data_IF_691997829925
#
_entry.id   IF_691997829925
#
_cell.length_a   1.000
_cell.length_b   1.000
_cell.length_c   1.000
_cell.angle_alpha   90.00
_cell.angle_beta   90.00
_cell.angle_gamma   90.00
#
_symmetry.space_group_name_H-M   'P 1'
#
loop_
_entity.id
_entity.type
_entity.pdbx_description
1 polymer ?
#
# COMPACT_ATOMS: atom_id res chain seq x y z
N UNK A 1 -38.41 17.98 62.20
CA UNK A 1 -38.68 18.77 61.03
C UNK A 1 -37.10 18.61 60.36
N UNK A 2 -36.06 17.41 60.56
CA UNK A 2 -34.96 17.28 59.70
C UNK A 2 -34.76 16.43 59.28
N UNK A 3 -35.84 15.19 58.90
CA UNK A 3 -35.98 14.06 57.68
C UNK A 3 -36.30 14.47 56.69
N UNK A 4 -37.19 15.25 56.74
CA UNK A 4 -37.91 15.93 55.66
C UNK A 4 -37.06 16.44 54.32
N UNK A 5 -36.15 17.31 55.15
CA UNK A 5 -34.95 18.13 54.25
C UNK A 5 -33.92 16.96 53.42
N UNK A 6 -33.86 16.24 54.40
CA UNK A 6 -32.70 15.04 53.73
C UNK A 6 -33.42 14.16 52.46
N UNK A 7 -34.36 13.91 52.60
CA UNK A 7 -35.15 13.19 51.48
C UNK A 7 -35.26 13.92 51.35
N UNK A 8 -35.68 15.53 50.68
CA UNK A 8 -35.46 16.17 49.69
C UNK A 8 -34.09 16.44 48.99
N UNK A 9 -33.05 16.37 49.61
CA UNK A 9 -31.88 16.72 48.81
C UNK A 9 -31.74 15.31 48.05
N UNK A 10 -31.62 14.35 48.88
CA UNK A 10 -31.55 12.87 47.74
C UNK A 10 -31.92 12.66 46.69
N UNK A 11 -33.33 12.96 46.66
CA UNK A 11 -34.59 13.53 45.28
C UNK A 11 -33.87 14.38 44.67
N UNK A 12 -33.13 15.21 44.65
CA UNK A 12 -32.58 16.30 44.12
C UNK A 12 -31.57 15.65 43.20
N UNK A 13 -30.67 14.78 43.85
CA UNK A 13 -29.34 14.36 43.31
C UNK A 13 -29.86 13.37 42.10
N UNK A 14 -30.81 12.85 42.48
CA UNK A 14 -31.16 11.96 41.31
C UNK A 14 -31.68 12.55 39.78
N UNK A 15 -31.78 13.50 39.71
CA UNK A 15 -32.92 14.09 38.71
C UNK A 15 -31.82 14.74 37.54
N UNK A 16 -30.60 14.99 38.27
CA UNK A 16 -29.43 15.35 37.18
C UNK A 16 -28.44 13.78 36.66
N UNK A 17 -28.81 12.69 36.46
CA UNK A 17 -29.03 11.45 35.33
C UNK A 17 -29.54 12.37 34.31
N UNK A 18 -29.26 13.27 33.45
CA UNK A 18 -29.79 13.65 32.58
C UNK A 18 -29.42 12.72 31.13
N UNK A 19 -31.21 12.24 30.60
CA UNK A 19 -30.84 11.19 29.95
C UNK A 19 -29.87 12.24 29.08
N UNK A 20 -28.80 11.58 28.66
CA UNK A 20 -27.76 12.11 27.28
C UNK A 20 -28.51 10.89 26.13
N UNK A 21 -28.94 11.39 25.18
CA UNK A 21 -29.64 10.80 24.22
C UNK A 21 -28.61 10.39 23.01
N UNK A 22 -28.97 8.89 22.48
CA UNK A 22 -27.32 8.65 22.12
C UNK A 22 -27.42 8.84 20.74
N UNK A 23 -26.14 9.42 20.90
CA UNK A 23 -25.75 10.51 19.42
C UNK A 23 -25.79 9.57 18.16
N UNK A 24 -26.88 9.25 17.94
CA UNK A 24 -27.39 8.31 16.48
C UNK A 24 -27.04 8.93 15.50
N UNK A 25 -26.53 10.12 14.94
CA UNK A 25 -26.55 10.36 14.10
C UNK A 25 -24.93 10.39 13.91
N UNK A 26 -24.17 10.93 14.98
CA UNK A 26 -22.71 10.94 14.67
C UNK A 26 -22.14 9.37 14.35
N UNK A 27 -22.99 8.57 15.05
CA UNK A 27 -22.45 7.03 14.93
C UNK A 27 -22.99 6.56 13.57
N UNK A 28 -23.88 7.03 12.98
CA UNK A 28 -24.03 6.54 11.59
C UNK A 28 -22.98 7.28 10.89
N UNK A 29 -23.39 8.22 10.33
CA UNK A 29 -22.25 9.55 10.02
C UNK A 29 -20.65 8.55 10.23
N UNK A 30 -19.82 8.08 11.50
CA UNK A 30 -18.88 7.13 11.49
C UNK A 30 -18.93 5.61 11.09
N UNK A 31 -20.36 5.05 10.99
CA UNK A 31 -20.34 3.90 9.97
C UNK A 31 -20.57 4.06 8.77
N UNK A 32 -20.73 5.23 7.98
CA UNK A 32 -20.66 5.46 6.73
C UNK A 32 -19.27 5.80 6.50
N UNK A 33 -19.02 6.71 6.91
CA UNK A 33 -17.01 7.23 6.71
C UNK A 33 -16.60 5.98 6.56
N UNK A 34 -16.53 4.81 7.70
CA UNK A 34 -15.75 3.70 7.56
C UNK A 34 -16.00 2.26 6.72
N UNK A 35 -17.40 2.69 5.87
CA UNK A 35 -17.86 1.97 4.96
C UNK A 35 -17.27 2.47 3.75
N UNK A 36 -17.30 3.82 3.08
CA UNK A 36 -16.64 4.62 2.31
C UNK A 36 -15.36 3.92 2.14
N UNK A 37 -14.40 4.08 3.35
CA UNK A 37 -12.65 3.68 3.42
C UNK A 37 -12.82 2.74 3.02
N UNK A 38 -13.81 1.75 3.51
CA UNK A 38 -13.55 0.34 2.75
C UNK A 38 -13.56 -0.25 1.62
N UNK A 39 -14.71 0.97 1.10
CA UNK A 39 -14.71 0.54 -0.25
C UNK A 39 -14.04 1.29 -1.14
N UNK A 40 -13.21 2.01 -0.91
CA UNK A 40 -12.39 2.62 -1.54
C UNK A 40 -10.71 1.63 -1.24
N UNK A 41 -10.31 1.39 -2.83
CA UNK A 41 -9.64 0.58 -3.55
C UNK A 41 -8.22 1.05 -3.16
N UNK A 42 -7.66 2.30 -3.14
CA UNK A 42 -6.19 2.93 -2.93
C UNK A 42 -6.48 3.06 -1.22
N UNK A 43 -7.17 3.02 -0.23
CA UNK A 43 -7.76 2.92 0.97
C UNK A 43 -7.09 1.55 1.30
N UNK A 44 -7.78 0.56 0.76
CA UNK A 44 -7.55 -0.96 1.07
C UNK A 44 -6.21 -1.47 0.97
N UNK A 45 -5.71 -0.92 -0.04
CA UNK A 45 -4.72 -1.50 -0.90
C UNK A 45 -3.08 -0.61 -0.47
N UNK A 46 -3.62 0.79 -0.51
CA UNK A 46 -2.27 1.59 0.53
C UNK A 46 -2.30 2.17 1.91
N UNK A 47 -3.39 2.25 2.46
CA UNK A 47 -3.72 2.48 3.73
C UNK A 47 -3.98 1.43 4.77
N UNK A 48 -3.93 0.51 4.58
CA UNK A 48 -4.64 -1.13 5.46
C UNK A 48 -4.50 -0.94 6.89
N UNK A 49 -3.27 -0.40 7.56
CA UNK A 49 -3.20 0.29 8.80
C UNK A 49 -3.91 0.83 9.48
N UNK A 50 -4.39 2.34 8.90
CA UNK A 50 -5.16 2.95 9.23
C UNK A 50 -6.85 3.06 9.12
N UNK A 51 -6.89 2.05 7.67
CA UNK A 51 -8.26 1.66 7.79
C UNK A 51 -8.59 0.29 8.90
N UNK A 52 -8.24 -0.44 9.58
CA UNK A 52 -7.82 -1.22 10.64
C UNK A 52 -8.33 -0.53 12.02
N UNK A 53 -7.59 0.56 11.88
CA UNK A 53 -7.64 1.51 13.29
C UNK A 53 -9.34 1.88 13.07
N UNK A 54 -9.80 2.47 12.21
CA UNK A 54 -11.14 2.90 11.72
C UNK A 54 -12.08 1.90 12.02
N UNK A 55 -12.02 0.96 11.82
CA UNK A 55 -13.07 -0.38 12.59
C UNK A 55 -12.79 -0.64 13.73
N UNK A 56 -11.21 -0.53 14.38
CA UNK A 56 -11.69 -1.02 15.52
C UNK A 56 -11.96 0.39 16.63
N UNK A 57 -12.03 1.66 16.18
CA UNK A 57 -12.83 2.70 16.65
C UNK A 57 -14.24 2.49 16.68
N UNK A 58 -14.64 2.13 15.36
CA UNK A 58 -16.39 2.24 15.17
C UNK A 58 -16.97 0.97 15.98
N UNK A 59 -15.55 -0.26 16.05
CA UNK A 59 -16.02 -1.53 17.44
C UNK A 59 -16.39 -0.77 18.87
N UNK A 60 -15.61 0.24 19.03
CA UNK A 60 -15.47 0.39 20.09
C UNK A 60 -16.38 1.41 20.53
N UNK A 61 -16.95 2.28 19.54
CA UNK A 61 -18.11 3.31 19.51
C UNK A 61 -19.31 2.74 19.97
N UNK A 62 -19.40 1.78 18.91
CA UNK A 62 -20.69 0.96 19.23
C UNK A 62 -20.61 0.17 20.82
N UNK A 63 -19.32 -0.46 21.37
CA UNK A 63 -19.62 -0.86 22.55
C UNK A 63 -19.61 0.08 23.87
N UNK A 64 -19.10 1.34 23.80
CA UNK A 64 -19.49 2.29 24.71
C UNK A 64 -20.91 3.05 24.46
N UNK A 65 -21.69 2.77 23.52
CA UNK A 65 -23.23 3.51 22.79
C UNK A 65 -23.85 2.19 23.74
N UNK A 66 -23.53 0.77 23.86
CA UNK A 66 -24.51 -0.29 24.43
C UNK A 66 -24.37 -0.10 25.96
N UNK A 67 -23.26 0.34 26.21
CA UNK A 67 -23.25 0.64 28.03
C UNK A 67 -23.61 1.82 28.66
N UNK A 68 -24.36 2.54 27.24
CA UNK A 68 -25.07 4.01 27.51
C UNK A 68 -23.98 5.31 27.87
N UNK A 69 -22.89 5.06 27.44
CA UNK A 69 -21.46 6.13 27.38
C UNK A 69 -21.72 6.71 26.03
N UNK A 70 -22.89 7.57 26.30
CA UNK A 70 -22.95 8.41 24.86
C UNK A 70 -21.89 9.62 24.68
N UNK A 71 -21.22 10.16 25.51
CA UNK A 71 -20.31 10.95 25.55
C UNK A 71 -19.01 10.04 25.17
N UNK A 72 -18.30 9.32 25.60
CA UNK A 72 -16.94 8.46 24.83
C UNK A 72 -17.54 7.75 23.28
N UNK A 73 -18.74 7.36 23.24
CA UNK A 73 -19.23 7.15 22.68
C UNK A 73 -19.26 7.99 21.02
N UNK A 74 -19.81 9.21 21.30
CA UNK A 74 -19.18 10.46 20.33
C UNK A 74 -17.78 10.59 19.99
N UNK A 75 -17.03 10.79 20.93
CA UNK A 75 -15.70 11.02 20.56
C UNK A 75 -15.30 10.17 19.84
N UNK A 76 -15.59 8.70 19.90
CA UNK A 76 -15.02 7.63 19.12
C UNK A 76 -15.86 7.42 18.06
N UNK A 77 -16.73 8.11 17.43
CA UNK A 77 -17.38 8.31 16.30
C UNK A 77 -16.55 9.40 15.81
N UNK A 78 -16.13 10.44 16.13
CA UNK A 78 -15.57 11.78 15.74
C UNK A 78 -13.92 10.97 15.12
N UNK A 79 -13.64 10.26 16.12
CA UNK A 79 -12.09 9.48 15.79
C UNK A 79 -12.42 8.77 14.53
N UNK A 80 -13.14 8.23 14.48
CA UNK A 80 -13.66 6.90 13.58
C UNK A 80 -13.52 7.23 12.81
N UNK A 81 -14.32 8.64 11.95
CA UNK A 81 -14.85 9.67 10.83
C UNK A 81 -13.32 10.08 10.75
N UNK A 82 -12.68 10.90 11.45
CA UNK A 82 -11.12 10.86 11.04
C UNK A 82 -10.54 10.28 10.59
N UNK A 83 -10.42 8.67 11.48
CA UNK A 83 -9.52 7.49 10.83
C UNK A 83 -10.10 7.39 9.29
N UNK A 84 -11.20 7.07 9.08
CA UNK A 84 -11.55 6.75 7.43
C UNK A 84 -11.22 7.53 6.54
N UNK A 85 -11.50 9.15 6.89
CA UNK A 85 -11.16 10.15 5.82
C UNK A 85 -9.40 9.92 5.62
N UNK A 86 -8.96 10.07 6.74
CA UNK A 86 -7.02 9.70 6.96
C UNK A 86 -6.45 8.61 6.44
N UNK A 87 -7.37 7.45 6.11
CA UNK A 87 -6.71 6.56 5.10
C UNK A 87 -7.04 6.48 3.57
N UNK A 88 -8.52 6.88 3.12
CA UNK A 88 -8.73 7.47 2.33
C UNK A 88 -8.15 8.46 1.82
N UNK A 89 -7.15 9.50 2.21
CA UNK A 89 -6.57 10.36 1.82
C UNK A 89 -4.87 9.99 1.98
N UNK A 90 -4.63 9.10 2.71
CA UNK A 90 -3.04 8.24 2.97
C UNK A 90 -3.39 7.22 1.89
N UNK A 91 -4.51 6.74 1.33
CA UNK A 91 -4.32 5.55 0.33
C UNK A 91 -4.23 5.97 -1.32
N UNK A 92 -4.95 7.01 -1.36
CA UNK A 92 -4.61 8.08 -2.99
C UNK A 92 -3.28 8.80 -2.63
N UNK A 93 -2.45 9.04 -1.63
CA UNK A 93 -0.88 9.74 -1.56
C UNK A 93 -0.51 8.64 -1.91
N UNK A 94 -0.75 7.08 -1.18
CA UNK A 94 0.28 5.98 -1.57
C UNK A 94 0.02 5.09 -3.29
N UNK A 95 -0.97 5.61 -3.60
CA UNK A 95 -1.26 4.67 -4.94
C UNK A 95 -0.73 6.08 -5.89
N UNK A 96 -0.68 7.39 -5.48
CA UNK A 96 0.13 7.98 -6.13
C UNK A 96 1.68 7.96 -6.29
N UNK A 97 2.50 7.73 -5.55
CA UNK A 97 3.86 7.41 -5.12
C UNK A 97 3.61 5.52 -5.86
N UNK A 98 3.14 4.97 -6.00
CA UNK A 98 3.00 3.77 -6.46
C UNK A 98 3.03 3.77 -7.85
N UNK A 99 2.72 4.65 -8.66
CA UNK A 99 2.39 4.52 -9.82
C UNK A 99 2.90 5.71 -10.43
N UNK A 100 4.16 6.51 -9.69
CA UNK A 100 5.25 7.74 -10.00
C UNK A 100 6.47 6.17 -9.99
N UNK A 101 6.89 5.53 -8.87
CA UNK A 101 7.67 4.35 -8.78
C UNK A 101 7.38 3.46 -10.02
N UNK A 102 6.07 2.72 -10.57
CA UNK A 102 6.22 2.07 -11.13
C UNK A 102 6.52 2.45 -12.74
N UNK A 103 5.96 3.67 -12.90
CA UNK A 103 6.19 4.50 -14.00
C UNK A 103 8.14 5.16 -14.32
N UNK A 104 8.29 5.53 -13.03
CA UNK A 104 10.14 5.53 -13.00
C UNK A 104 10.72 4.36 -13.59
N UNK A 105 10.45 3.09 -12.86
CA UNK A 105 11.19 1.68 -13.65
C UNK A 105 10.89 1.69 -14.88
N UNK A 106 9.68 1.39 -15.11
CA UNK A 106 9.35 0.78 -16.55
C UNK A 106 9.56 1.36 -17.94
N UNK A 107 9.89 3.01 -17.12
CA UNK A 107 10.58 3.95 -17.98
C UNK A 107 12.24 3.69 -18.39
N UNK A 108 12.70 2.82 -17.16
CA UNK A 108 14.60 2.86 -17.40
C UNK A 108 14.14 1.45 -17.85
N UNK A 109 13.89 0.38 -17.88
CA UNK A 109 14.29 -1.00 -18.27
C UNK A 109 13.91 -0.16 -19.89
N UNK A 110 13.67 0.32 -20.55
CA UNK A 110 13.92 0.49 -22.16
C UNK A 110 15.40 0.35 -22.31
N UNK A 111 16.24 1.66 -21.91
CA UNK A 111 17.74 1.97 -21.68
C UNK A 111 18.26 0.32 -21.71
N UNK A 112 17.92 -0.14 -19.79
CA UNK A 112 18.33 -0.79 -19.76
C UNK A 112 18.84 -2.80 -20.58
N UNK A 113 17.32 -2.77 -20.95
CA UNK A 113 17.38 -3.72 -22.19
C UNK A 113 18.22 -3.30 -23.31
N UNK A 114 18.47 -2.20 -23.73
CA UNK A 114 19.30 -2.08 -24.78
C UNK A 114 20.77 -1.95 -24.72
N UNK A 115 21.23 -1.76 -23.44
CA UNK A 115 22.79 -1.61 -22.81
C UNK A 115 22.62 -2.77 -22.89
N UNK A 116 21.88 -3.86 -22.44
CA UNK A 116 22.44 -5.37 -21.96
C UNK A 116 22.33 -5.88 -23.41
N UNK A 117 21.58 -5.47 -24.11
CA UNK A 117 21.88 -6.14 -25.65
C UNK A 117 22.85 -5.81 -26.29
N UNK A 118 23.61 -4.90 -26.14
CA UNK A 118 25.04 -4.12 -26.69
C UNK A 118 25.85 -5.12 -26.35
N UNK A 119 25.69 -4.68 -24.43
CA UNK A 119 26.54 -5.70 -24.68
C UNK A 119 26.99 -7.17 -24.67
N UNK A 120 26.06 -7.97 -24.86
CA UNK A 120 25.60 -9.12 -24.91
C UNK A 120 26.66 -9.54 -27.15
N UNK A 121 25.94 -7.87 -27.77
CA UNK A 121 26.68 -8.49 -28.73
C UNK A 121 27.84 -8.05 -28.86
N UNK A 122 28.14 -7.05 -28.36
CA UNK A 122 29.94 -6.91 -28.31
C UNK A 122 30.73 -8.25 -27.72
N UNK A 123 30.07 -8.61 -26.39
CA UNK A 123 30.68 -9.79 -25.95
C UNK A 123 30.94 -11.23 -26.48
N UNK A 124 29.69 -11.63 -27.85
CA UNK A 124 29.41 -12.56 -28.60
C UNK A 124 31.12 -12.39 -29.72
N UNK A 125 30.76 -11.23 -30.04
CA UNK A 125 31.76 -10.76 -31.10
C UNK A 125 33.65 -10.42 -30.91
N UNK A 126 33.52 -10.82 -29.47
CA UNK A 126 35.11 -10.95 -29.03
C UNK A 126 35.47 -12.28 -29.05
N UNK A 127 35.97 -12.46 -29.92
CA UNK A 127 36.59 -13.79 -30.23
C UNK A 127 37.38 -14.65 -28.96
N UNK A 128 37.45 -13.79 -27.99
CA UNK A 128 38.03 -14.51 -26.65
C UNK A 128 37.32 -14.86 -25.25
N UNK A 129 35.60 -14.16 -25.70
CA UNK A 129 35.01 -14.47 -24.51
C UNK A 129 34.50 -15.46 -24.45
N UNK A 130 34.10 -16.44 -23.59
CA UNK A 130 33.49 -17.90 -23.64
C UNK A 130 32.24 -17.70 -22.35
N UNK A 131 31.00 -17.66 -23.23
CA UNK A 131 30.21 -17.44 -22.38
C UNK A 131 28.91 -18.39 -23.19
N UNK A 132 28.05 -19.16 -22.60
CA UNK A 132 26.59 -19.74 -23.11
C UNK A 132 25.82 -18.57 -23.65
N UNK A 133 26.60 -18.17 -24.64
CA UNK A 133 25.21 -16.93 -25.33
C UNK A 133 24.13 -17.32 -25.62
N UNK A 134 23.84 -18.51 -26.26
CA UNK A 134 22.27 -18.69 -26.18
C UNK A 134 21.23 -19.11 -25.30
N UNK A 135 21.93 -18.96 -23.85
CA UNK A 135 21.40 -19.19 -22.73
C UNK A 135 21.05 -17.69 -22.47
N UNK A 136 22.04 -16.67 -22.71
CA UNK A 136 22.14 -14.82 -22.48
C UNK A 136 21.24 -14.73 -23.02
N UNK A 137 20.67 -15.02 -24.16
CA UNK A 137 19.80 -14.24 -25.53
C UNK A 137 18.34 -15.05 -25.10
N UNK A 138 18.32 -16.27 -24.27
CA UNK A 138 16.99 -16.76 -23.99
C UNK A 138 16.62 -15.70 -22.54
N UNK A 139 17.47 -15.42 -21.67
CA UNK A 139 17.28 -14.17 -20.33
C UNK A 139 17.26 -13.41 -20.46
N UNK A 140 17.81 -12.75 -22.09
CA UNK A 140 17.12 -11.38 -22.68
C UNK A 140 15.86 -11.35 -23.21
N UNK A 141 15.41 -12.44 -23.88
CA UNK A 141 14.01 -12.53 -24.27
C UNK A 141 12.91 -12.40 -23.44
N UNK A 142 13.20 -13.20 -22.26
CA UNK A 142 12.15 -13.06 -20.78
C UNK A 142 12.51 -11.88 -20.50
N UNK A 143 13.58 -11.27 -20.13
CA UNK A 143 13.46 -10.08 -19.68
C UNK A 143 12.77 -8.83 -20.87
N UNK A 144 12.82 -8.69 -22.03
CA UNK A 144 12.05 -8.19 -23.03
C UNK A 144 10.34 -8.18 -22.72
N UNK A 145 10.09 -9.90 -22.34
CA UNK A 145 8.72 -9.50 -22.45
C UNK A 145 8.11 -9.92 -21.05
N UNK A 146 9.17 -9.46 -19.87
CA UNK A 146 8.71 -9.35 -18.74
C UNK A 146 8.80 -7.43 -18.85
N UNK A 147 9.83 -6.96 -18.91
CA UNK A 147 9.33 -5.53 -19.58
C UNK A 147 8.07 -4.72 -20.64
N UNK A 148 7.50 -6.19 -21.41
CA UNK A 148 6.10 -5.93 -21.79
C UNK A 148 5.25 -5.97 -20.91
N UNK A 149 5.37 -6.85 -20.12
CA UNK A 149 3.91 -6.82 -18.96
C UNK A 149 4.39 -5.70 -18.26
N UNK A 150 5.41 -5.28 -17.22
CA UNK A 150 5.25 -4.45 -16.53
C UNK A 150 4.62 -3.34 -17.22
N UNK A 151 5.10 -2.97 -18.62
CA UNK A 151 4.27 -2.13 -19.09
C UNK A 151 2.75 -1.64 -18.92
N UNK A 152 2.74 -3.00 -19.61
CA UNK A 152 0.88 -3.42 -19.26
C UNK A 152 0.37 -3.42 -18.10
N UNK A 153 0.60 -3.87 -16.90
CA UNK A 153 -0.05 -3.79 -15.82
C UNK A 153 0.11 -2.17 -15.31
N UNK A 154 1.40 -1.38 -15.79
CA UNK A 154 1.83 -0.07 -15.54
C UNK A 154 0.08 0.65 -15.98
N UNK A 155 -0.10 0.47 -17.29
CA UNK A 155 -1.00 0.94 -18.23
C UNK A 155 -2.73 0.29 -17.29
N UNK A 156 -2.53 -0.55 -16.95
CA UNK A 156 -4.23 -1.61 -16.09
C UNK A 156 -4.09 -0.67 -14.79
N UNK A 157 -3.29 0.31 -13.94
CA UNK A 157 -3.01 0.68 -13.22
C UNK A 157 -2.73 0.14 -12.21
N UNK A 158 -2.17 -1.66 -12.11
CA UNK A 158 -1.59 -2.25 -11.40
C UNK A 158 -0.37 -1.56 -10.99
N UNK A 159 -0.09 -1.03 -9.95
CA UNK A 159 1.76 -0.36 -9.75
C UNK A 159 2.32 -1.05 -9.16
N UNK A 160 1.55 -1.81 -8.28
CA UNK A 160 2.44 -3.00 -7.60
C UNK A 160 3.15 -4.01 -8.18
N UNK A 161 2.19 -4.82 -9.12
CA UNK A 161 2.62 -5.70 -10.07
C UNK A 161 3.74 -5.04 -11.45
N UNK A 162 3.55 -3.69 -11.53
CA UNK A 162 3.95 -3.28 -12.69
C UNK A 162 5.35 -3.37 -12.33
N UNK A 163 5.84 -2.77 -10.20
CA UNK A 163 6.87 -2.94 -9.71
C UNK A 163 7.52 -4.01 -10.02
N UNK A 164 7.14 -5.32 -9.20
CA UNK A 164 7.27 -6.60 -9.12
C UNK A 164 7.88 -7.19 -10.30
N UNK A 165 7.41 -7.01 -11.56
CA UNK A 165 7.62 -7.24 -12.67
C UNK A 165 8.63 -7.03 -13.16
N UNK A 166 8.78 -4.91 -12.97
CA UNK A 166 9.94 -4.34 -13.47
C UNK A 166 11.28 -4.48 -12.44
N UNK A 167 11.37 -5.16 -11.33
CA UNK A 167 11.74 -5.58 -10.22
C UNK A 167 12.71 -6.82 -10.77
N UNK A 168 11.89 -7.77 -11.35
CA UNK A 168 12.49 -9.09 -12.15
C UNK A 168 13.05 -8.86 -13.73
N UNK A 169 12.55 -8.35 -14.06
CA UNK A 169 13.65 -7.37 -15.49
C UNK A 169 14.91 -6.96 -14.96
N UNK A 170 14.60 -5.93 -14.32
CA UNK A 170 16.35 -5.46 -13.98
C UNK A 170 17.32 -6.76 -13.42
N UNK A 171 16.29 -7.67 -12.33
CA UNK A 171 17.23 -8.73 -11.81
C UNK A 171 17.61 -9.65 -13.08
N UNK A 172 17.42 -10.14 -14.11
CA UNK A 172 17.70 -10.60 -15.14
C UNK A 172 18.53 -9.99 -15.96
N UNK A 173 18.44 -8.42 -16.06
CA UNK A 173 19.50 -7.97 -17.02
C UNK A 173 20.70 -7.89 -16.38
N UNK A 174 20.54 -7.73 -14.70
CA UNK A 174 22.10 -7.63 -13.85
C UNK A 174 22.91 -8.60 -13.73
N UNK A 175 21.73 -10.19 -13.95
CA UNK A 175 22.44 -11.56 -13.92
C UNK A 175 23.16 -12.06 -15.20
N UNK A 176 22.46 -11.25 -16.76
CA UNK A 176 23.05 -11.05 -17.91
C UNK A 176 24.65 -10.37 -17.85
N UNK A 177 24.39 -9.51 -17.38
CA UNK A 177 25.78 -8.39 -17.17
C UNK A 177 26.74 -8.66 -16.58
N UNK A 178 26.74 -9.65 -15.72
CA UNK A 178 27.03 -10.66 -14.23
C UNK A 178 28.25 -11.66 -15.25
N UNK A 179 27.37 -12.22 -15.94
CA UNK A 179 27.82 -13.67 -16.85
C UNK A 179 28.71 -13.23 -17.53
N UNK A 180 28.27 -12.21 -18.62
CA UNK A 180 29.10 -11.72 -19.72
C UNK A 180 30.54 -11.10 -18.62
N UNK A 181 30.86 -10.06 -17.52
CA UNK A 181 31.81 -9.79 -16.92
C UNK A 181 32.47 -11.11 -16.55
N UNK A 182 31.81 -12.13 -16.15
CA UNK A 182 32.55 -13.06 -15.22
C UNK A 182 33.55 -13.94 -16.54
N UNK A 183 32.44 -13.36 -18.08
CA UNK A 183 33.55 -14.55 -18.98
C UNK A 183 34.96 -13.82 -19.38
N UNK A 184 34.36 -12.47 -19.57
CA UNK A 184 35.56 -11.91 -20.16
C UNK A 184 37.02 -11.83 -18.95
N UNK A 185 36.44 -11.38 -17.67
CA UNK A 185 37.27 -11.76 -16.73
C UNK A 185 38.47 -12.81 -16.73
N UNK A 186 38.00 -13.63 -17.01
CA UNK A 186 38.11 -15.27 -17.12
C UNK A 186 39.09 -15.48 -18.57
N UNK A 187 38.75 -14.42 -19.57
CA UNK A 187 39.26 -14.72 -20.63
C UNK A 187 40.84 -13.83 -20.64
N UNK A 188 40.60 -12.53 -19.77
CA UNK A 188 42.15 -12.13 -20.02
C UNK A 188 42.77 -13.11 -18.67
N UNK A 189 42.36 -13.67 -17.47
CA UNK A 189 43.33 -14.59 -17.12
C UNK A 189 44.09 -15.57 -17.59
N UNK A 190 43.76 -15.79 -19.05
CA UNK A 190 44.02 -17.52 -19.64
C UNK A 190 45.29 -16.69 -20.69
N UNK A 191 45.33 -15.48 -20.72
CA UNK A 191 46.27 -14.43 -21.75
C UNK A 191 47.76 -14.54 -20.78
#
# INVERSE_FOLDING_TARGET
>A
MKISNIIFTFILVFVLAACSKPPTEKMNEAQDAVIRAENDADAVTYAPNVLVQARSTLSSMKSEADIKRYDSAKELAEKAINLADKAIADGKTGAGRAKDEAANLVNSLAGSLAETENALNAARQANNIRADFDALSLDLEAARQGGNEARQSLQANNYQDAVSKGQSVRSLLAGINSSITEAALDSSRKQ
#
